data_IF_822018117492
#
_entry.id   IF_822018117492
#
_cell.length_a   1.000
_cell.length_b   1.000
_cell.length_c   1.000
_cell.angle_alpha   90.00
_cell.angle_beta   90.00
_cell.angle_gamma   90.00
#
_symmetry.space_group_name_H-M   'P 1'
#
loop_
_entity.id
_entity.type
_entity.pdbx_description
1 polymer ?
#
# COMPACT_ATOMS: atom_id res chain seq x y z
N UNK A 1 21.25 31.05 21.12
CA UNK A 1 21.61 29.92 21.22
C UNK A 1 20.50 29.04 20.21
N UNK A 2 21.57 28.86 19.51
CA UNK A 2 21.81 27.67 18.81
C UNK A 2 21.58 26.71 18.75
N UNK A 3 20.12 25.85 18.73
CA UNK A 3 19.99 24.53 18.72
C UNK A 3 21.06 23.59 17.98
N UNK A 4 22.28 22.86 18.53
CA UNK A 4 22.84 22.21 17.58
C UNK A 4 21.91 20.98 17.04
N UNK A 5 22.09 21.19 15.86
CA UNK A 5 21.44 20.09 14.91
C UNK A 5 22.66 18.78 14.83
N UNK A 6 22.13 17.56 15.88
CA UNK A 6 23.00 16.34 15.50
C UNK A 6 22.68 15.58 14.77
N UNK A 7 22.96 16.13 13.69
CA UNK A 7 22.73 15.51 12.47
C UNK A 7 23.45 13.76 12.56
N UNK A 8 22.73 13.09 12.61
CA UNK A 8 23.80 11.78 13.10
C UNK A 8 24.23 11.28 11.56
N UNK A 9 25.44 11.72 11.02
CA UNK A 9 25.47 11.32 9.80
C UNK A 9 26.20 9.51 9.47
N UNK A 10 24.52 9.32 8.97
CA UNK A 10 24.60 8.04 8.18
C UNK A 10 25.59 7.47 7.16
N UNK A 11 26.65 6.62 7.79
CA UNK A 11 27.79 5.78 6.70
C UNK A 11 26.89 4.73 6.22
N UNK A 12 26.75 4.85 4.94
CA UNK A 12 26.02 3.76 3.77
C UNK A 12 26.58 2.79 3.68
N UNK A 13 27.90 3.02 4.03
CA UNK A 13 28.81 1.80 3.74
C UNK A 13 29.10 1.03 5.16
N UNK A 14 28.17 1.26 6.43
CA UNK A 14 28.54 0.66 7.18
C UNK A 14 27.29 -0.71 7.44
N UNK A 15 27.23 -1.78 6.77
CA UNK A 15 26.62 -2.86 6.84
C UNK A 15 25.76 -3.12 8.86
N UNK A 16 26.21 -3.05 9.33
CA UNK A 16 25.94 -2.97 10.81
C UNK A 16 25.51 -1.86 11.36
N UNK A 17 25.49 -0.35 11.08
CA UNK A 17 24.43 0.48 11.28
C UNK A 17 22.64 0.29 11.22
N UNK A 18 22.33 0.59 12.17
CA UNK A 18 20.47 0.40 12.25
C UNK A 18 20.37 1.51 11.34
N UNK A 19 18.93 0.58 9.99
CA UNK A 19 18.48 1.61 9.49
C UNK A 19 17.48 2.24 10.49
N UNK A 20 17.25 3.76 9.82
CA UNK A 20 16.41 4.80 10.59
C UNK A 20 14.89 4.05 10.83
N UNK A 21 14.59 2.59 9.84
CA UNK A 21 13.22 2.88 10.08
C UNK A 21 12.27 3.82 10.09
N UNK A 22 12.51 5.08 8.96
CA UNK A 22 11.60 6.09 8.81
C UNK A 22 10.45 5.68 8.38
N UNK A 23 9.05 6.13 8.25
CA UNK A 23 7.96 5.91 7.62
C UNK A 23 7.71 6.87 6.09
N UNK A 24 7.36 6.58 5.06
CA UNK A 24 6.49 7.50 4.32
C UNK A 24 5.10 6.68 3.63
N UNK A 25 4.11 7.55 3.72
CA UNK A 25 2.82 6.93 3.35
C UNK A 25 1.99 7.08 2.43
N UNK A 26 1.95 7.05 0.81
CA UNK A 26 1.39 7.16 -0.41
C UNK A 26 -0.52 6.67 -0.14
N UNK A 27 -1.48 7.24 -0.31
CA UNK A 27 -2.31 6.85 -0.67
C UNK A 27 -3.25 7.44 -1.61
N UNK A 28 -3.70 6.67 -2.62
CA UNK A 28 -4.79 7.08 -4.10
C UNK A 28 -5.69 7.12 -3.45
N UNK A 29 -6.52 8.40 -3.53
CA UNK A 29 -7.71 8.77 -3.33
C UNK A 29 -9.08 8.20 -4.47
N UNK A 30 -10.19 8.39 -4.44
CA UNK A 30 -11.27 8.47 -5.25
C UNK A 30 -11.70 9.66 -5.56
N UNK A 31 -11.98 10.28 -6.61
CA UNK A 31 -12.52 11.71 -6.66
C UNK A 31 -14.46 11.50 -6.89
N UNK A 32 -14.93 11.81 -6.22
CA UNK A 32 -16.54 11.50 -6.08
C UNK A 32 -17.46 12.59 -6.73
N UNK A 33 -18.59 12.23 -7.18
CA UNK A 33 -19.49 13.33 -7.23
C UNK A 33 -20.37 12.99 -5.53
N UNK A 34 -20.89 14.18 -5.19
CA UNK A 34 -21.48 13.77 -3.60
C UNK A 34 -22.80 13.39 -4.54
N UNK A 35 -23.92 13.73 -5.07
CA UNK A 35 -25.33 13.32 -4.98
C UNK A 35 -25.11 11.99 -5.92
N UNK A 36 -24.68 11.36 -6.73
CA UNK A 36 -24.41 9.99 -7.58
C UNK A 36 -23.49 9.14 -6.89
N UNK A 37 -22.64 9.49 -5.70
CA UNK A 37 -21.19 8.75 -5.16
C UNK A 37 -20.41 7.86 -6.59
N UNK A 38 -20.75 8.07 -7.76
CA UNK A 38 -20.21 7.66 -8.96
C UNK A 38 -18.36 8.69 -9.07
N UNK A 39 -17.41 8.20 -9.43
CA UNK A 39 -16.25 8.86 -10.16
C UNK A 39 -15.94 10.08 -10.70
N UNK A 40 -15.46 10.73 -10.64
CA UNK A 40 -15.89 12.19 -10.87
C UNK A 40 -14.34 12.81 -11.57
N UNK A 41 -14.29 13.16 -12.69
CA UNK A 41 -12.76 14.01 -13.07
C UNK A 41 -12.84 15.20 -12.28
N UNK A 42 -11.67 15.23 -11.68
CA UNK A 42 -11.30 16.59 -11.52
C UNK A 42 -10.72 17.66 -12.13
N UNK A 43 -10.10 17.11 -13.39
CA UNK A 43 -9.17 17.98 -14.22
C UNK A 43 -9.22 19.50 -14.55
N UNK A 44 -10.58 19.50 -15.21
CA UNK A 44 -11.16 21.01 -15.55
C UNK A 44 -11.98 21.39 -14.09
N UNK A 45 -11.83 20.96 -13.35
CA UNK A 45 -12.00 22.01 -11.66
C UNK A 45 -10.54 22.43 -11.31
N UNK A 46 -9.57 22.04 -11.65
CA UNK A 46 -8.41 22.64 -11.26
C UNK A 46 -7.88 22.41 -9.75
N UNK A 47 -8.89 21.28 -9.27
CA UNK A 47 -8.51 20.85 -7.99
C UNK A 47 -7.09 20.21 -7.33
N UNK A 48 -6.08 19.73 -8.07
CA UNK A 48 -5.11 19.61 -8.43
C UNK A 48 -4.26 20.38 -8.32
N UNK A 49 -3.75 21.60 -9.27
CA UNK A 49 -3.42 22.60 -9.35
C UNK A 49 -3.60 23.67 -7.48
N UNK A 50 -4.96 23.57 -7.25
CA UNK A 50 -5.23 23.99 -6.03
C UNK A 50 -4.71 23.60 -5.11
N UNK A 51 -4.29 21.97 -5.04
CA UNK A 51 -3.81 21.07 -3.73
C UNK A 51 -2.18 21.71 -3.80
N UNK A 52 -1.79 21.70 -5.17
CA UNK A 52 -0.67 22.01 -5.02
C UNK A 52 0.11 23.47 -4.87
N UNK A 53 -0.88 24.05 -4.42
CA UNK A 53 -0.17 25.68 -4.09
C UNK A 53 -0.26 25.10 -1.91
N UNK A 54 -1.05 24.21 -1.70
CA UNK A 54 -1.03 24.24 -0.43
C UNK A 54 -0.30 23.04 -0.21
N UNK A 55 -0.47 22.22 -0.30
CA UNK A 55 0.29 20.49 -0.44
C UNK A 55 1.56 20.65 -1.11
N UNK A 56 1.94 21.30 -1.90
CA UNK A 56 3.06 21.17 -2.76
C UNK A 56 3.59 19.39 -3.71
N UNK A 57 4.74 19.12 -3.33
CA UNK A 57 4.76 17.95 -3.61
C UNK A 57 3.85 16.53 -2.92
N UNK A 58 3.21 16.94 -1.96
CA UNK A 58 2.23 15.99 -1.21
C UNK A 58 0.99 15.20 -1.69
N UNK A 59 0.72 16.35 -3.12
CA UNK A 59 -0.33 15.63 -3.86
C UNK A 59 0.31 15.72 -5.05
N UNK A 60 -0.28 14.29 -6.08
CA UNK A 60 0.41 14.33 -7.33
C UNK A 60 -1.22 14.15 -8.18
N UNK A 61 -0.87 13.50 -9.15
CA UNK A 61 -1.87 13.33 -10.21
C UNK A 61 -1.32 11.68 -10.43
N UNK A 62 -2.70 10.94 -10.56
CA UNK A 62 -2.47 9.84 -10.99
C UNK A 62 -3.00 9.53 -12.31
N UNK A 63 -3.42 8.42 -13.07
CA UNK A 63 -3.35 7.96 -14.23
C UNK A 63 -4.58 8.55 -14.69
N UNK A 64 -6.10 7.93 -13.80
CA UNK A 64 -7.29 8.65 -13.85
C UNK A 64 -7.67 10.10 -13.69
N UNK A 65 -8.37 10.91 -14.27
CA UNK A 65 -8.56 11.87 -13.84
C UNK A 65 -9.63 12.23 -12.73
N UNK A 66 -9.81 10.98 -12.40
CA UNK A 66 -10.57 10.57 -11.16
C UNK A 66 -9.84 10.43 -9.68
N UNK A 67 -9.01 10.33 -10.11
CA UNK A 67 -7.51 9.91 -9.15
C UNK A 67 -7.05 10.81 -8.36
N UNK A 68 -6.44 11.41 -7.13
CA UNK A 68 -5.11 11.98 -6.52
C UNK A 68 -4.63 11.13 -5.96
N UNK A 69 -3.09 11.37 -6.31
CA UNK A 69 -2.04 9.83 -5.00
C UNK A 69 -2.20 11.26 -3.89
N UNK A 70 -2.03 10.94 -2.99
CA UNK A 70 -1.09 11.93 -1.60
C UNK A 70 0.14 10.96 -1.02
N UNK A 71 1.17 12.07 -0.96
CA UNK A 71 2.31 11.07 -0.12
C UNK A 71 2.53 12.27 1.15
N UNK A 72 3.13 11.22 2.39
CA UNK A 72 3.32 12.04 3.44
C UNK A 72 5.11 12.56 3.36
N UNK A 73 5.69 13.18 3.64
CA UNK A 73 7.11 13.73 4.03
C UNK A 73 7.85 12.31 4.76
N UNK A 74 8.95 12.38 4.86
CA UNK A 74 9.64 11.50 5.92
C UNK A 74 9.29 11.76 7.36
N UNK A 75 8.38 10.87 7.87
CA UNK A 75 8.04 10.64 9.35
C UNK A 75 8.50 9.73 10.33
N UNK A 76 9.36 10.16 11.14
CA UNK A 76 10.35 9.05 12.42
C UNK A 76 9.88 8.86 12.72
N UNK A 77 8.49 8.30 13.10
CA UNK A 77 7.90 7.15 14.02
C UNK A 77 6.14 7.72 13.49
N UNK A 78 5.49 6.22 13.76
CA UNK A 78 4.19 5.75 13.59
C UNK A 78 3.00 7.50 13.94
N UNK A 79 3.23 7.90 15.01
CA UNK A 79 2.85 9.27 15.63
C UNK A 79 2.89 10.31 14.34
N UNK A 80 3.59 10.62 14.33
CA UNK A 80 4.07 11.53 12.79
C UNK A 80 3.15 11.07 11.13
N UNK A 81 3.67 9.76 11.48
CA UNK A 81 3.08 9.61 9.99
C UNK A 81 1.52 9.41 10.16
N UNK A 82 0.98 9.73 11.25
CA UNK A 82 -0.52 9.29 11.99
C UNK A 82 -1.19 10.65 11.65
N UNK A 83 -0.03 11.92 12.14
CA UNK A 83 -0.99 13.97 12.42
C UNK A 83 -0.49 13.37 10.54
N UNK A 84 0.60 13.29 10.21
CA UNK A 84 0.36 13.80 8.52
C UNK A 84 -0.64 13.68 7.30
N UNK A 85 -0.87 11.92 7.59
CA UNK A 85 -1.71 11.44 6.54
C UNK A 85 -3.15 12.03 7.28
N UNK A 86 -3.57 12.45 8.26
CA UNK A 86 -4.85 12.86 8.58
C UNK A 86 -4.77 14.33 8.11
N UNK A 87 -4.15 15.12 8.17
CA UNK A 87 -4.06 16.62 8.15
C UNK A 87 -3.68 16.50 6.50
N UNK A 88 -3.10 15.67 5.65
CA UNK A 88 -3.43 15.70 4.12
C UNK A 88 -4.37 15.29 3.67
N UNK A 89 -4.95 14.18 4.59
CA UNK A 89 -6.25 13.53 3.93
C UNK A 89 -7.01 14.50 4.17
N UNK A 90 -7.12 15.49 5.61
CA UNK A 90 -8.60 16.57 6.11
C UNK A 90 -7.99 17.53 4.61
N UNK A 91 -7.28 18.25 4.51
CA UNK A 91 -6.85 19.27 3.21
C UNK A 91 -7.28 18.58 1.89
N UNK A 92 -7.20 17.68 1.67
CA UNK A 92 -7.67 17.20 0.19
C UNK A 92 -9.23 16.95 0.40
N UNK A 93 -9.84 16.74 1.18
CA UNK A 93 -11.66 16.42 2.07
C UNK A 93 -12.09 17.80 1.41
N UNK A 94 -11.43 18.58 1.91
CA UNK A 94 -11.89 20.23 2.18
C UNK A 94 -11.83 20.54 0.71
N UNK A 95 -10.47 20.50 -0.10
CA UNK A 95 -10.01 21.05 -1.39
C UNK A 95 -11.50 20.58 -2.25
N UNK A 96 -11.84 19.17 -1.93
CA UNK A 96 -12.57 18.78 -2.61
C UNK A 96 -14.12 19.38 -2.80
N UNK A 97 -14.44 19.14 -1.49
CA UNK A 97 -15.87 20.10 -0.85
C UNK A 97 -15.87 21.17 -1.10
N UNK A 98 -15.29 22.52 -1.24
CA UNK A 98 -14.85 23.70 -1.62
C UNK A 98 -15.06 23.66 -3.56
N UNK A 99 -15.11 22.74 -4.36
CA UNK A 99 -15.00 22.04 -5.62
C UNK A 99 -16.12 21.28 -5.96
N UNK A 100 -17.44 20.93 -5.20
CA UNK A 100 -18.21 20.34 -5.04
C UNK A 100 -18.45 18.89 -5.39
N UNK A 101 -17.02 18.47 -5.15
CA UNK A 101 -16.86 17.28 -5.12
C UNK A 101 -16.62 16.27 -3.40
N UNK A 102 -16.47 15.01 -3.32
CA UNK A 102 -15.59 14.54 -2.15
C UNK A 102 -15.25 13.39 -2.61
N UNK A 103 -14.74 12.82 -2.19
CA UNK A 103 -13.29 11.73 -1.58
C UNK A 103 -13.87 9.89 -1.24
N UNK A 104 -12.82 9.56 -1.46
CA UNK A 104 -13.26 7.89 -1.07
C UNK A 104 -11.66 7.38 -1.04
N UNK A 105 -11.65 6.33 0.12
CA UNK A 105 -10.84 5.18 0.32
C UNK A 105 -10.98 4.32 0.04
N UNK A 106 -10.77 3.35 -0.94
CA UNK A 106 -11.24 1.94 -1.00
C UNK A 106 -10.22 1.55 -2.31
N UNK A 107 -10.01 0.36 -3.12
CA UNK A 107 -8.88 -0.01 -3.85
C UNK A 107 -9.54 -0.31 -5.13
N UNK A 108 -10.77 -0.35 -5.18
CA UNK A 108 -11.62 -0.58 -6.54
C UNK A 108 -13.23 0.17 -6.38
N UNK A 109 -13.51 1.25 -7.41
CA UNK A 109 -14.86 1.42 -6.92
C UNK A 109 -16.11 0.62 -7.00
N UNK A 110 -17.05 0.58 -6.79
CA UNK A 110 -17.91 -0.61 -6.35
C UNK A 110 -18.66 -0.84 -7.68
N UNK A 111 -18.99 0.61 -8.07
CA UNK A 111 -19.89 0.39 -9.67
C UNK A 111 -19.05 0.97 -10.74
N UNK A 112 -17.91 2.06 -10.71
CA UNK A 112 -17.92 2.85 -12.03
C UNK A 112 -17.48 1.98 -12.92
N UNK A 113 -17.46 2.21 -14.21
CA UNK A 113 -16.72 1.50 -14.90
C UNK A 113 -14.97 2.26 -15.75
N UNK A 114 -14.24 1.53 -15.81
CA UNK A 114 -13.19 2.27 -16.33
C UNK A 114 -12.97 2.96 -17.72
N UNK A 115 -13.97 2.44 -18.43
CA UNK A 115 -14.39 2.47 -20.18
C UNK A 115 -15.04 4.30 -19.72
N UNK A 116 -15.52 5.36 -18.89
CA UNK A 116 -16.17 6.08 -18.48
C UNK A 116 -15.11 7.18 -18.31
N UNK A 117 -13.57 6.54 -17.58
CA UNK A 117 -13.27 7.37 -17.00
C UNK A 117 -11.85 7.98 -18.02
N UNK A 118 -11.49 9.52 -18.06
CA UNK A 118 -10.56 9.78 -18.99
C UNK A 118 -9.10 9.85 -18.36
N UNK A 119 -8.30 9.71 -19.08
CA UNK A 119 -6.73 9.40 -18.36
C UNK A 119 -6.42 10.67 -18.37
N UNK A 120 -5.27 11.14 -17.26
CA UNK A 120 -4.91 12.49 -16.93
C UNK A 120 -3.88 12.84 -18.14
N UNK A 121 -4.24 14.07 -18.62
CA UNK A 121 -3.32 14.98 -19.57
C UNK A 121 -1.72 14.88 -19.52
N UNK A 122 -1.12 13.90 -18.91
CA UNK A 122 -0.03 13.94 -18.78
C UNK A 122 0.90 12.93 -19.57
N UNK A 123 1.91 13.60 -20.67
CA UNK A 123 2.51 12.68 -21.59
C UNK A 123 3.16 11.05 -20.91
N UNK A 124 3.53 11.12 -19.31
CA UNK A 124 3.70 9.79 -18.88
C UNK A 124 2.90 8.78 -19.02
N UNK A 125 1.19 9.08 -18.70
CA UNK A 125 0.34 8.56 -18.44
C UNK A 125 -0.35 7.64 -20.05
N UNK A 126 -0.09 8.65 -21.25
CA UNK A 126 -0.21 8.43 -22.39
C UNK A 126 1.11 7.44 -22.77
N UNK A 127 2.16 7.68 -22.37
CA UNK A 127 3.25 6.57 -23.05
C UNK A 127 2.98 5.14 -22.32
N UNK A 128 1.89 5.21 -21.06
CA UNK A 128 2.04 4.14 -20.86
C UNK A 128 0.53 3.44 -21.09
N UNK A 129 0.11 3.75 -21.34
CA UNK A 129 -1.68 3.52 -22.12
C UNK A 129 -0.94 3.40 -23.94
N UNK A 130 -0.30 3.77 -24.50
CA UNK A 130 0.27 3.57 -25.44
C UNK A 130 1.07 2.02 -25.85
N UNK A 131 2.02 1.68 -24.42
CA UNK A 131 2.30 0.44 -24.04
C UNK A 131 1.75 -0.46 -23.65
N UNK A 132 0.95 -0.54 -22.74
CA UNK A 132 0.23 -1.59 -22.46
C UNK A 132 -1.32 -1.35 -22.61
N UNK A 133 -1.92 -0.44 -23.35
CA UNK A 133 -3.25 -0.59 -23.96
C UNK A 133 -4.35 -0.56 -23.23
N UNK A 134 -5.06 -1.65 -23.26
CA UNK A 134 -6.33 -2.06 -22.63
C UNK A 134 -5.75 -2.39 -21.15
N UNK A 135 -4.95 -2.79 -20.96
CA UNK A 135 -3.94 -3.23 -19.18
C UNK A 135 -4.11 -2.08 -18.58
N UNK A 136 -3.35 -0.77 -18.99
CA UNK A 136 -3.20 0.71 -18.94
C UNK A 136 -4.58 1.33 -18.51
N UNK A 137 -5.27 1.55 -19.40
CA UNK A 137 -6.59 1.78 -19.40
C UNK A 137 -7.65 1.48 -18.48
N UNK A 138 -7.85 0.14 -18.40
CA UNK A 138 -8.66 -0.70 -17.06
C UNK A 138 -7.80 -0.54 -15.62
N UNK A 139 -6.73 0.06 -15.66
CA UNK A 139 -5.90 0.11 -14.17
C UNK A 139 -6.34 1.17 -13.27
N UNK A 140 -8.37 1.00 -13.23
CA UNK A 140 -8.95 1.89 -12.27
C UNK A 140 -8.80 1.59 -10.95
N UNK A 141 -8.15 1.41 -10.12
CA UNK A 141 -8.21 0.74 -8.54
C UNK A 141 -6.66 1.70 -7.80
N UNK A 142 -6.95 1.52 -6.84
CA UNK A 142 -6.18 2.27 -6.05
C UNK A 142 -5.17 2.01 -4.67
N UNK A 143 -4.42 2.60 -4.45
CA UNK A 143 -3.60 1.79 -3.56
C UNK A 143 -3.02 2.59 -2.66
N UNK A 144 -2.52 1.40 -1.06
CA UNK A 144 -1.81 2.41 -0.05
C UNK A 144 -0.21 1.89 -0.67
N UNK A 145 1.37 2.65 -0.60
CA UNK A 145 2.07 2.07 -0.44
C UNK A 145 3.08 2.25 1.11
N UNK A 146 3.75 1.57 1.73
CA UNK A 146 4.53 2.20 2.90
C UNK A 146 5.87 1.94 1.96
N UNK A 147 6.60 3.06 2.56
CA UNK A 147 8.16 3.12 2.72
C UNK A 147 8.44 3.60 4.02
N UNK A 148 9.28 1.96 4.09
CA UNK A 148 10.34 1.65 5.53
C UNK A 148 11.98 2.21 5.18
N UNK A 149 12.24 3.19 5.88
CA UNK A 149 13.80 3.55 5.43
C UNK A 149 14.94 2.75 6.28
N UNK A 150 15.44 2.36 5.05
CA UNK A 150 16.77 0.86 5.32
C UNK A 150 17.44 1.68 3.78
N UNK A 151 18.64 2.74 5.07
CA UNK A 151 19.60 3.12 3.83
C UNK A 151 20.73 1.86 3.19
N UNK A 152 21.28 0.89 3.64
CA UNK A 152 22.05 0.28 3.54
C UNK A 152 20.75 -1.09 2.75
N UNK A 153 21.52 -0.97 1.13
CA UNK A 153 20.94 -1.65 0.04
C UNK A 153 21.08 -2.90 -0.04
N UNK A 154 22.21 -3.55 0.38
CA UNK A 154 22.08 -5.07 0.73
C UNK A 154 21.26 -5.39 1.90
N UNK A 155 21.07 -4.48 3.74
CA UNK A 155 20.47 -4.89 4.25
C UNK A 155 18.90 -5.20 3.62
N UNK A 156 18.57 -4.06 2.41
CA UNK A 156 17.14 -3.92 1.59
C UNK A 156 16.61 -5.13 1.04
N UNK A 157 17.52 -5.72 0.42
CA UNK A 157 17.19 -6.85 -0.50
C UNK A 157 17.70 -8.11 0.47
N UNK A 158 17.89 -8.45 1.72
CA UNK A 158 18.15 -9.27 2.99
C UNK A 158 16.48 -9.15 3.26
N UNK A 159 15.90 -8.01 3.67
CA UNK A 159 14.71 -7.62 4.37
C UNK A 159 13.54 -8.17 3.04
N UNK A 160 13.90 -7.68 2.25
CA UNK A 160 13.21 -7.80 1.05
C UNK A 160 12.46 -9.37 1.05
N UNK A 161 13.79 -10.18 1.02
CA UNK A 161 13.39 -11.86 0.67
C UNK A 161 12.98 -12.17 1.68
N UNK A 162 12.85 -11.71 3.41
CA UNK A 162 12.36 -12.20 4.48
C UNK A 162 11.15 -12.22 4.28
N UNK A 163 10.64 -10.41 4.15
CA UNK A 163 9.44 -9.39 4.43
C UNK A 163 8.17 -10.81 3.27
N UNK A 164 8.66 -10.78 1.76
CA UNK A 164 7.88 -11.57 1.43
C UNK A 164 6.95 -12.85 1.93
N UNK A 165 7.73 -13.37 2.63
CA UNK A 165 6.58 -14.39 3.72
C UNK A 165 5.06 -13.51 4.18
N UNK A 166 5.20 -12.14 4.98
CA UNK A 166 4.48 -11.63 5.97
C UNK A 166 3.64 -10.95 4.66
N UNK A 167 4.11 -10.90 3.17
CA UNK A 167 3.10 -10.02 2.68
C UNK A 167 1.55 -10.74 2.56
N UNK A 168 1.77 -11.79 2.45
CA UNK A 168 -0.04 -12.21 2.33
C UNK A 168 -0.79 -11.94 3.64
N UNK A 169 -0.24 -11.84 4.65
CA UNK A 169 -0.91 -11.61 5.63
C UNK A 169 -0.80 -10.40 6.09
N UNK A 170 -0.37 -9.55 5.59
CA UNK A 170 -0.71 -7.89 5.24
C UNK A 170 -1.30 -7.53 4.44
N UNK A 171 -1.58 -8.35 3.20
CA UNK A 171 -3.18 -8.56 2.29
C UNK A 171 -4.05 -8.62 3.11
N UNK A 172 -4.04 -10.01 3.63
CA UNK A 172 -5.03 -10.25 4.42
C UNK A 172 -5.85 -9.55 5.36
N UNK A 173 -5.14 -8.36 6.06
CA UNK A 173 -5.70 -7.32 6.83
C UNK A 173 -6.14 -6.13 6.22
N UNK A 174 -5.47 -6.01 5.16
CA UNK A 174 -5.94 -4.80 4.66
C UNK A 174 -7.37 -4.65 3.42
N UNK A 175 -7.54 -6.03 2.87
CA UNK A 175 -8.25 -6.10 1.68
C UNK A 175 -9.31 -5.11 1.99
N UNK A 176 -9.57 -4.50 0.50
CA UNK A 176 -10.44 -3.76 0.44
C UNK A 176 -11.36 -3.28 -0.79
N UNK A 177 -11.42 -4.16 -1.71
CA UNK A 177 -11.77 -3.84 -3.11
C UNK A 177 -12.81 -5.31 -3.31
N UNK A 178 -13.88 -5.66 -2.73
CA UNK A 178 -14.81 -6.79 -2.61
C UNK A 178 -15.24 -6.64 -4.59
N UNK A 179 -15.75 -5.33 -4.83
CA UNK A 179 -16.49 -5.05 -5.75
C UNK A 179 -15.84 -4.60 -6.79
N UNK A 180 -16.24 -4.77 -8.21
CA UNK A 180 -16.01 -4.05 -9.76
C UNK A 180 -17.15 -3.82 -10.59
N UNK A 181 -17.45 -2.85 -10.84
CA UNK A 181 -18.58 -2.76 -12.15
C UNK A 181 -19.46 -2.94 -11.78
N UNK A 182 -20.16 -2.86 -10.27
CA UNK A 182 -21.29 -3.44 -9.91
C UNK A 182 -21.67 -4.57 -10.08
N UNK A 183 -20.38 -5.39 -9.34
CA UNK A 183 -20.43 -7.13 -9.77
C UNK A 183 -19.44 -7.23 -8.26
N UNK A 184 -20.09 -8.18 -7.31
CA UNK A 184 -19.55 -8.58 -6.47
C UNK A 184 -18.68 -9.80 -6.99
N UNK A 185 -17.42 -9.67 -6.80
CA UNK A 185 -16.18 -10.41 -7.10
C UNK A 185 -16.11 -11.75 -6.60
N UNK A 186 -16.75 -11.83 -5.28
CA UNK A 186 -16.45 -13.01 -4.75
C UNK A 186 -15.31 -12.87 -4.58
N UNK A 187 -13.82 -12.26 -4.14
CA UNK A 187 -12.65 -11.66 -3.66
C UNK A 187 -12.56 -10.45 -2.65
N UNK A 188 -11.66 -10.74 -1.72
CA UNK A 188 -11.78 -9.49 -1.05
C UNK A 188 -10.92 -8.33 -0.88
N UNK A 189 -9.84 -9.01 -1.64
CA UNK A 189 -9.06 -8.04 -2.48
C UNK A 189 -8.85 -8.04 -4.42
N UNK A 190 -9.52 -7.53 -5.02
CA UNK A 190 -9.94 -7.53 -6.91
C UNK A 190 -8.86 -6.45 -7.30
N UNK A 191 -8.36 -5.43 -6.53
CA UNK A 191 -7.70 -4.79 -7.30
C UNK A 191 -6.19 -5.65 -7.51
N UNK A 192 -5.60 -6.42 -6.53
CA UNK A 192 -4.49 -7.45 -6.81
C UNK A 192 -4.65 -8.20 -8.22
N UNK A 193 -6.03 -8.58 -8.54
CA UNK A 193 -6.16 -9.18 -9.75
C UNK A 193 -5.92 -8.39 -11.01
N UNK A 194 -6.16 -7.06 -10.69
CA UNK A 194 -6.27 -6.16 -12.03
C UNK A 194 -4.95 -6.09 -12.56
N UNK A 195 -3.91 -5.44 -11.22
CA UNK A 195 -2.34 -5.09 -11.05
C UNK A 195 -1.97 -6.43 -11.59
N UNK A 196 -2.17 -7.66 -11.17
CA UNK A 196 -1.29 -8.73 -11.69
C UNK A 196 -1.27 -9.33 -13.26
N UNK A 197 -2.46 -8.03 -13.95
CA UNK A 197 -2.22 -8.29 -15.42
C UNK A 197 -1.45 -7.29 -16.32
N UNK A 198 -0.85 -6.55 -15.31
CA UNK A 198 0.51 -6.02 -15.96
C UNK A 198 1.67 -6.40 -15.69
N UNK A 199 2.83 -6.46 -16.33
CA UNK A 199 4.08 -7.61 -16.48
C UNK A 199 5.08 -6.80 -15.16
N UNK A 200 5.62 -7.35 -14.37
CA UNK A 200 6.72 -7.45 -13.30
C UNK A 200 6.14 -6.86 -11.99
N UNK A 201 5.21 -7.09 -11.88
CA UNK A 201 3.89 -7.31 -10.82
C UNK A 201 4.09 -8.88 -9.76
N UNK A 202 3.71 -8.31 -8.50
CA UNK A 202 3.48 -9.79 -7.69
C UNK A 202 4.63 -9.56 -6.79
N UNK A 203 4.75 -10.82 -6.35
CA UNK A 203 6.06 -10.85 -5.32
C UNK A 203 7.11 -11.04 -6.09
N UNK A 204 8.21 -10.37 -5.52
CA UNK A 204 9.39 -10.51 -6.29
C UNK A 204 10.15 -12.02 -6.26
N UNK A 205 11.19 -12.38 -6.82
CA UNK A 205 12.20 -13.45 -7.17
C UNK A 205 12.77 -13.33 -5.76
N UNK A 206 13.38 -14.40 -5.30
CA UNK A 206 14.58 -13.71 -4.61
C UNK A 206 16.07 -13.45 -5.22
N UNK A 207 16.84 -12.76 -4.23
CA UNK A 207 17.80 -12.19 -4.78
C UNK A 207 19.23 -12.32 -3.36
N UNK A 208 20.14 -13.00 -3.99
CA UNK A 208 21.53 -13.14 -3.35
C UNK A 208 22.25 -11.52 -2.74
N UNK A 209 22.09 -10.30 -3.51
CA UNK A 209 23.03 -8.98 -3.00
C UNK A 209 22.06 -8.43 -4.08
N UNK A 210 21.87 -7.19 -3.35
CA UNK A 210 21.91 -6.08 -4.50
C UNK A 210 22.55 -6.20 -5.75
N UNK A 211 24.02 -6.21 -5.81
CA UNK A 211 24.48 -6.72 -7.35
C UNK A 211 23.97 -7.48 -8.18
N UNK A 212 23.37 -8.18 -7.55
CA UNK A 212 22.23 -9.66 -8.42
C UNK A 212 21.43 -8.52 -9.03
N UNK A 213 20.32 -7.86 -7.92
CA UNK A 213 18.97 -6.96 -7.97
C UNK A 213 19.02 -6.14 -9.50
N UNK A 214 20.55 -5.20 -9.16
CA UNK A 214 21.01 -4.21 -9.98
C UNK A 214 21.37 -4.87 -11.76
N UNK A 215 22.10 -5.78 -11.58
CA UNK A 215 21.88 -6.74 -12.74
C UNK A 215 20.74 -7.31 -13.68
N UNK A 216 19.97 -7.62 -12.63
CA UNK A 216 18.25 -8.33 -13.35
C UNK A 216 17.92 -6.44 -14.04
N UNK A 217 17.87 -5.51 -13.12
CA UNK A 217 17.59 -4.06 -13.46
C UNK A 217 17.77 -3.55 -15.00
N UNK A 218 19.24 -3.73 -14.74
CA UNK A 218 20.54 -3.55 -15.38
C UNK A 218 19.83 -4.16 -17.18
N UNK A 219 20.24 -5.41 -16.73
CA UNK A 219 19.56 -6.08 -18.39
C UNK A 219 17.85 -5.73 -18.51
N UNK A 220 16.67 -5.75 -17.70
CA UNK A 220 15.35 -4.97 -18.22
C UNK A 220 15.80 -3.49 -19.15
N UNK A 221 16.68 -2.78 -18.89
CA UNK A 221 17.11 -1.42 -19.48
C UNK A 221 17.78 -1.57 -20.55
N UNK A 222 18.81 -2.62 -20.82
CA UNK A 222 19.70 -3.09 -21.68
C UNK A 222 18.83 -3.41 -23.03
N UNK A 223 17.91 -3.81 -22.37
CA UNK A 223 16.67 -4.76 -23.72
C UNK A 223 15.52 -3.84 -23.97
N UNK A 224 15.75 -2.49 -23.21
CA UNK A 224 14.50 -1.95 -23.89
C UNK A 224 13.05 -2.14 -23.40
N UNK A 225 13.28 -3.24 -22.15
CA UNK A 225 11.88 -3.79 -21.70
C UNK A 225 11.16 -2.78 -20.34
N UNK A 226 11.97 -1.90 -20.22
CA UNK A 226 12.10 -0.25 -18.95
C UNK A 226 12.89 0.67 -19.33
N UNK A 227 13.01 1.71 -18.63
CA UNK A 227 13.61 3.08 -18.74
C UNK A 227 14.52 3.18 -17.64
N UNK A 228 13.59 2.17 -16.30
CA UNK A 228 14.64 2.54 -15.06
C UNK A 228 13.50 1.71 -14.40
N UNK A 229 13.66 0.95 -12.74
CA UNK A 229 13.16 0.46 -11.64
C UNK A 229 12.17 0.91 -11.49
N UNK A 230 11.00 2.20 -11.47
CA UNK A 230 10.03 2.52 -11.30
C UNK A 230 8.67 1.49 -12.03
N UNK A 231 9.28 1.14 -13.25
CA UNK A 231 8.40 -0.16 -13.75
C UNK A 231 8.26 -1.45 -13.46
N UNK A 232 8.80 -1.72 -12.22
CA UNK A 232 9.28 -2.84 -11.82
C UNK A 232 8.18 -2.95 -10.44
N UNK A 233 6.64 -3.42 -10.65
CA UNK A 233 5.57 -2.81 -9.90
C UNK A 233 5.60 -4.17 -8.39
N UNK A 234 6.49 -5.17 -8.27
CA UNK A 234 6.31 -5.55 -7.36
C UNK A 234 5.60 -4.91 -5.74
N UNK A 235 4.86 -5.99 -5.33
CA UNK A 235 4.04 -6.34 -4.01
C UNK A 235 5.15 -5.39 -2.93
N UNK A 236 6.44 -5.91 -2.99
CA UNK A 236 7.44 -5.30 -1.97
C UNK A 236 8.82 -4.57 -2.75
N UNK A 237 9.20 -3.82 -3.02
CA UNK A 237 10.76 -3.90 -3.91
C UNK A 237 11.64 -2.58 -3.05
N UNK A 238 12.89 -2.91 -3.47
CA UNK A 238 13.57 -1.50 -3.02
C UNK A 238 13.22 -0.27 -3.94
N UNK A 239 13.10 0.72 -3.18
CA UNK A 239 12.83 2.21 -4.18
C UNK A 239 14.31 2.23 -5.15
N UNK A 240 13.79 3.15 -6.55
CA UNK A 240 15.24 3.12 -7.31
C UNK A 240 15.70 4.23 -6.62
N UNK A 241 14.76 5.28 -6.05
CA UNK A 241 15.38 6.66 -6.02
C UNK A 241 15.58 7.06 -4.27
N UNK A 242 14.80 6.15 -3.50
CA UNK A 242 15.10 6.62 -1.96
C UNK A 242 15.80 5.54 -1.43
N UNK A 243 16.10 6.16 -0.35
CA UNK A 243 16.97 4.37 0.72
C UNK A 243 15.60 3.60 1.61
N UNK A 244 15.14 3.46 0.83
CA UNK A 244 13.30 2.83 1.55
C UNK A 244 13.25 1.44 0.41
N UNK A 245 12.85 0.61 1.23
CA UNK A 245 11.87 -0.38 1.19
C UNK A 245 10.43 -0.44 1.09
N UNK A 246 9.62 -0.45 -0.10
CA UNK A 246 8.20 0.04 -0.40
C UNK A 246 7.60 -1.24 -0.07
N UNK A 247 6.37 -1.41 0.45
CA UNK A 247 5.44 -1.62 0.60
C UNK A 247 4.09 -1.91 -0.42
N UNK A 248 3.66 -2.46 -1.55
CA UNK A 248 2.91 -2.31 -2.48
C UNK A 248 1.66 -2.98 -2.28
N UNK A 249 1.95 -4.15 -1.58
CA UNK A 249 0.75 -5.09 -1.72
C UNK A 249 -0.64 -4.49 -1.42
N UNK A 250 -0.96 -3.75 -0.19
CA UNK A 250 -2.03 -3.10 0.28
C UNK A 250 -2.88 -2.55 -0.44
N UNK A 251 -4.31 -3.36 -0.06
CA UNK A 251 -5.39 -2.55 -0.75
C UNK A 251 -5.34 -0.58 0.40
N UNK A 252 -6.04 0.08 -0.18
CA UNK A 252 -6.01 1.37 0.32
C UNK A 252 -7.14 1.06 1.41
N UNK A 253 -7.03 1.86 2.77
CA UNK A 253 -7.94 1.63 4.01
C UNK A 253 -9.29 2.43 4.19
N UNK A 254 -10.01 2.37 4.31
CA UNK A 254 -10.93 3.73 4.91
C UNK A 254 -10.50 4.13 5.58
N UNK A 255 -10.35 4.15 6.50
CA UNK A 255 -9.98 4.62 8.27
C UNK A 255 -8.19 4.67 8.11
N UNK A 256 -8.15 6.12 8.32
CA UNK A 256 -6.98 6.36 8.99
C UNK A 256 -6.22 5.91 9.51
N UNK A 257 -6.87 5.19 10.71
CA UNK A 257 -6.70 4.21 11.67
C UNK A 257 -5.60 2.75 11.09
N UNK A 258 -6.38 2.64 10.13
CA UNK A 258 -6.18 1.16 9.46
C UNK A 258 -4.90 1.41 8.95
N UNK A 259 -4.97 2.46 7.43
CA UNK A 259 -3.53 2.62 7.48
C UNK A 259 -2.41 3.21 7.94
N UNK A 260 -2.52 3.77 9.34
CA UNK A 260 -1.28 3.69 10.05
C UNK A 260 -0.99 2.20 10.69
N UNK A 261 -1.78 1.60 10.98
CA UNK A 261 -1.97 0.06 11.79
C UNK A 261 -0.89 -0.74 10.77
N UNK A 262 -1.52 -0.83 9.23
CA UNK A 262 -1.00 -1.55 8.24
C UNK A 262 0.24 -1.03 8.17
N UNK A 263 0.50 0.37 8.41
CA UNK A 263 2.12 0.84 8.30
C UNK A 263 2.76 0.75 9.30
N UNK A 264 2.89 0.67 10.44
CA UNK A 264 3.30 0.13 11.67
C UNK A 264 3.76 -1.31 11.83
N UNK A 265 2.79 -2.36 11.10
CA UNK A 265 3.17 -3.43 11.45
C UNK A 265 4.07 -3.79 10.05
N UNK A 266 4.48 -3.30 9.43
CA UNK A 266 4.99 -3.26 8.03
C UNK A 266 6.60 -2.88 8.53
N UNK A 267 6.87 -1.99 9.03
CA UNK A 267 7.72 -1.16 10.15
C UNK A 267 7.64 -2.33 10.95
N UNK A 268 7.09 -2.77 12.17
CA UNK A 268 7.80 -4.22 12.76
C UNK A 268 8.08 -4.81 12.14
N UNK A 269 7.94 -5.40 10.88
CA UNK A 269 8.24 -6.98 10.28
C UNK A 269 9.68 -6.35 9.98
N UNK A 270 9.96 -5.47 9.05
CA UNK A 270 11.19 -4.85 9.01
C UNK A 270 12.56 -4.80 10.09
N UNK A 271 11.70 -4.18 10.85
CA UNK A 271 12.74 -4.02 12.29
C UNK A 271 13.34 -4.89 12.58
N UNK A 272 11.76 -6.33 12.81
CA UNK A 272 12.18 -7.48 13.75
C UNK A 272 13.57 -8.52 13.27
N UNK A 273 13.07 -8.67 11.73
CA UNK A 273 13.40 -9.20 10.95
C UNK A 273 15.38 -8.94 10.30
N UNK A 274 15.22 -7.53 11.02
CA UNK A 274 16.85 -6.61 11.19
C UNK A 274 17.35 -6.92 12.54
N UNK A 275 16.12 -7.26 13.33
CA UNK A 275 17.15 -7.88 15.02
C UNK A 275 17.54 -8.96 14.83
N UNK A 276 17.48 -10.24 13.98
CA UNK A 276 17.82 -11.34 13.43
C UNK A 276 19.12 -11.27 12.97
N UNK A 277 19.13 -10.76 11.74
CA UNK A 277 20.02 -10.44 10.70
C UNK A 277 21.27 -9.77 11.99
N UNK A 278 20.89 -8.83 13.05
CA UNK A 278 22.29 -8.24 13.70
C UNK A 278 22.90 -9.32 14.84
N UNK A 279 22.43 -10.39 15.03
CA UNK A 279 22.21 -11.40 15.69
C UNK A 279 22.80 -12.62 14.79
N UNK A 280 23.36 -12.68 13.65
CA UNK A 280 23.54 -13.41 12.59
C UNK A 280 22.10 -14.68 12.26
N UNK A 281 20.94 -14.27 12.57
CA UNK A 281 20.07 -15.46 12.41
C UNK A 281 19.36 -14.67 11.13
N UNK A 282 18.48 -15.44 10.78
CA UNK A 282 16.94 -15.14 9.51
C UNK A 282 16.30 -15.94 9.47
N UNK A 283 14.63 -15.28 9.00
CA UNK A 283 14.19 -15.95 8.61
C UNK A 283 14.14 -16.90 7.74
N UNK A 284 13.22 -17.61 7.73
CA UNK A 284 13.40 -18.77 6.55
C UNK A 284 12.83 -18.42 5.32
N UNK A 285 13.44 -18.86 3.63
CA UNK A 285 12.81 -18.00 2.69
C UNK A 285 12.39 -18.82 1.72
N UNK A 286 11.35 -18.86 1.29
CA UNK A 286 10.47 -19.63 0.65
C UNK A 286 10.10 -19.40 -0.76
N UNK A 287 10.21 -20.70 -2.21
CA UNK A 287 10.09 -20.36 -3.07
C UNK A 287 8.91 -19.21 -3.55
N UNK A 288 8.74 -18.31 -4.38
CA UNK A 288 7.83 -17.40 -4.77
C UNK A 288 6.46 -18.10 -5.14
N UNK A 289 6.77 -18.98 -6.09
CA UNK A 289 5.48 -19.94 -5.96
C UNK A 289 4.38 -20.41 -4.71
N UNK A 290 5.54 -20.51 -3.89
CA UNK A 290 4.70 -21.25 -2.77
C UNK A 290 4.19 -20.08 -2.19
N UNK A 291 4.72 -18.74 -2.29
CA UNK A 291 3.96 -17.40 -1.49
C UNK A 291 2.80 -16.87 -1.85
N UNK A 292 2.70 -16.96 -3.56
CA UNK A 292 1.38 -16.86 -4.20
C UNK A 292 0.54 -17.70 -3.76
N UNK A 293 0.38 -18.88 -3.45
CA UNK A 293 -0.62 -19.90 -3.34
C UNK A 293 -1.24 -18.77 -1.65
N UNK A 294 -0.38 -18.50 -0.79
CA UNK A 294 -1.01 -17.62 0.69
C UNK A 294 -1.65 -16.13 -0.40
N UNK A 295 -0.59 -15.61 -1.20
CA UNK A 295 -1.37 -14.43 -1.22
C UNK A 295 -2.70 -15.07 -1.94
N UNK A 296 -3.41 -15.64 -3.03
CA UNK A 296 -4.19 -16.47 -3.63
C UNK A 296 -5.09 -16.48 -2.56
N UNK A 297 -5.03 -16.90 -1.54
CA UNK A 297 -5.81 -17.48 -0.32
C UNK A 297 -6.16 -15.79 -0.03
N UNK A 298 -5.40 -14.70 0.60
CA UNK A 298 -5.22 -13.56 0.70
C UNK A 298 -6.11 -12.72 0.40
N UNK A 299 -5.93 -12.75 -1.25
CA UNK A 299 -6.81 -12.09 -2.07
C UNK A 299 -8.28 -12.50 -2.10
N UNK A 300 -8.60 -13.93 -1.87
CA UNK A 300 -10.31 -14.62 -2.08
C UNK A 300 -10.47 -14.53 -0.76
N UNK A 301 -10.07 -14.69 0.40
CA UNK A 301 -10.92 -15.15 1.55
C UNK A 301 -10.74 -14.08 2.27
N UNK A 302 -9.84 -13.14 1.89
CA UNK A 302 -8.85 -12.46 3.60
C UNK A 302 -9.11 -13.09 4.73
N UNK A 303 -9.28 -12.16 6.00
CA UNK A 303 -9.51 -12.59 7.12
C UNK A 303 -10.23 -14.19 7.68
N UNK A 304 -10.75 -14.21 7.10
CA UNK A 304 -11.70 -15.69 7.16
C UNK A 304 -11.56 -16.68 6.44
N UNK A 305 -10.40 -16.46 5.86
CA UNK A 305 -9.77 -17.75 5.13
C UNK A 305 -8.51 -18.19 5.85
N UNK A 306 -7.99 -19.63 5.63
CA UNK A 306 -6.90 -20.34 6.14
C UNK A 306 -5.41 -19.88 5.32
N UNK A 307 -4.79 -19.64 5.37
CA UNK A 307 -2.79 -19.42 4.73
C UNK A 307 -2.45 -20.65 5.42
N UNK A 308 -1.43 -21.04 4.28
CA UNK A 308 -0.72 -22.21 4.92
C UNK A 308 0.34 -21.72 5.47
N UNK A 309 0.66 -21.91 6.51
CA UNK A 309 2.21 -22.02 7.77
C UNK A 309 2.94 -23.29 6.84
N UNK A 310 4.07 -22.51 6.12
CA UNK A 310 5.13 -23.28 5.01
C UNK A 310 5.94 -24.19 6.67
N UNK A 311 6.27 -23.78 7.56
CA UNK A 311 7.25 -24.13 8.68
C UNK A 311 6.55 -25.33 8.83
N UNK A 312 5.35 -25.48 9.57
CA UNK A 312 4.32 -26.38 10.23
C UNK A 312 3.70 -27.13 8.73
N UNK A 313 3.79 -26.93 7.38
CA UNK A 313 3.37 -27.88 6.00
C UNK A 313 2.16 -27.63 6.48
N UNK A 314 0.99 -26.96 7.28
CA UNK A 314 -0.54 -26.84 7.29
C UNK A 314 -1.22 -26.02 7.12
N UNK A 315 -2.47 -25.63 6.75
CA UNK A 315 -3.29 -24.69 6.64
C UNK A 315 -4.07 -24.14 8.14
N UNK A 316 -3.63 -23.37 8.73
CA UNK A 316 -3.82 -22.12 9.55
C UNK A 316 -4.90 -21.45 9.20
N UNK A 317 -5.51 -20.75 10.12
CA UNK A 317 -6.61 -19.56 10.41
C UNK A 317 -5.56 -18.34 9.70
N UNK A 318 -6.29 -17.47 8.89
CA UNK A 318 -5.16 -16.62 8.50
C UNK A 318 -5.72 -15.31 9.95
N UNK A 319 -6.62 -15.40 10.79
CA UNK A 319 -6.83 -14.81 11.93
C UNK A 319 -6.09 -15.51 13.12
N UNK A 320 -5.56 -16.45 13.12
CA UNK A 320 -4.16 -17.14 13.83
C UNK A 320 -3.05 -17.06 13.21
N UNK A 321 -2.41 -16.99 12.42
CA UNK A 321 -1.23 -16.27 11.71
C UNK A 321 -1.18 -15.35 11.77
N UNK A 322 -2.07 -14.12 11.87
CA UNK A 322 -1.63 -13.08 12.38
C UNK A 322 -1.22 -12.64 13.26
N UNK A 323 -2.24 -13.14 14.43
CA UNK A 323 -1.92 -13.29 16.29
C UNK A 323 -0.30 -13.88 16.05
N UNK A 324 0.15 -14.50 15.53
CA UNK A 324 1.86 -15.00 15.66
C UNK A 324 2.20 -14.09 14.79
N UNK A 325 2.24 -13.03 13.91
CA UNK A 325 3.04 -12.33 13.21
C UNK A 325 2.59 -10.86 14.60
N UNK A 326 1.66 -10.83 14.92
CA UNK A 326 1.98 -9.63 16.18
C UNK A 326 2.77 -9.97 17.56
N UNK A 327 2.71 -11.41 17.54
CA UNK A 327 3.36 -11.80 18.97
C UNK A 327 4.83 -11.93 18.24
N UNK A 328 5.01 -12.18 17.10
CA UNK A 328 6.46 -12.03 16.35
C UNK A 328 7.31 -10.63 16.45
N UNK A 329 6.59 -9.43 16.15
CA UNK A 329 7.11 -8.50 16.28
C UNK A 329 7.23 -7.67 17.80
N UNK A 330 6.28 -8.18 18.96
CA UNK A 330 6.26 -7.58 19.81
C UNK A 330 7.26 -7.31 20.70
N UNK A 331 8.91 -7.76 20.56
CA UNK A 331 9.74 -7.41 21.05
C UNK A 331 10.73 -5.64 20.50
N UNK A 332 9.73 -5.58 19.64
CA UNK A 332 10.65 -4.37 18.73
C UNK A 332 9.45 -3.20 18.60
N UNK A 333 7.88 -3.13 19.05
CA UNK A 333 6.99 -2.71 18.63
C UNK A 333 7.36 -1.17 20.06
N UNK A 334 7.69 -1.32 21.18
CA UNK A 334 7.50 -0.28 22.09
C UNK A 334 9.39 0.61 21.71
N UNK A 335 10.08 0.13 21.22
CA UNK A 335 11.23 0.83 20.59
C UNK A 335 10.68 1.45 19.34
N UNK A 336 9.90 0.72 18.25
CA UNK A 336 9.27 1.99 17.60
C UNK A 336 8.22 2.87 18.41
N UNK A 337 7.93 2.49 19.11
CA UNK A 337 7.00 4.10 19.65
C UNK A 337 5.33 3.25 18.99
N UNK A 338 5.47 2.13 18.42
CA UNK A 338 4.19 1.75 17.82
C UNK A 338 3.03 0.82 18.03
N UNK A 339 3.40 0.68 19.25
CA UNK A 339 2.56 -0.91 20.39
C UNK A 339 1.27 -0.97 20.08
N UNK A 340 0.24 0.61 20.36
CA UNK A 340 -1.07 1.08 19.93
C UNK A 340 -1.57 0.83 18.85
N UNK A 341 -0.60 1.12 17.97
CA UNK A 341 -1.31 1.28 16.21
C UNK A 341 -0.77 -0.51 15.85
N UNK A 342 0.11 -0.85 16.12
CA UNK A 342 -0.17 -2.53 15.99
C UNK A 342 -0.78 -3.11 16.21
N UNK A 343 -1.18 -3.13 17.73
CA UNK A 343 -2.27 -3.67 18.47
C UNK A 343 -4.10 -3.45 18.13
N UNK A 344 -4.00 -1.97 17.31
CA UNK A 344 -5.04 -1.87 16.65
C UNK A 344 -5.76 -3.04 15.37
N UNK A 345 -5.00 -3.75 15.07
CA UNK A 345 -4.85 -4.66 13.90
C UNK A 345 -6.03 -6.02 14.45
N UNK A 346 -5.71 -6.13 16.26
CA UNK A 346 -6.89 -6.72 16.69
C UNK A 346 -8.12 -6.27 16.53
N UNK A 347 -8.60 -4.83 16.34
CA UNK A 347 -9.72 -4.29 16.07
C UNK A 347 -10.28 -4.46 14.94
N UNK A 348 -9.97 -4.26 13.78
CA UNK A 348 -9.31 -4.47 12.47
C UNK A 348 -9.82 -6.23 12.06
N UNK A 349 -9.46 -7.45 12.64
CA UNK A 349 -10.07 -8.52 12.99
C UNK A 349 -11.07 -8.51 13.50
N UNK A 350 -11.44 -7.84 14.56
CA UNK A 350 -12.84 -7.85 15.19
C UNK A 350 -14.15 -7.46 13.97
N UNK A 351 -13.75 -6.33 13.51
CA UNK A 351 -14.33 -5.47 13.32
C UNK A 351 -14.56 -6.38 11.24
N UNK A 352 -13.89 -7.25 11.11
CA UNK A 352 -13.36 -7.54 9.62
C UNK A 352 -12.77 -6.19 9.05
N UNK A 353 -12.05 -6.72 7.69
CA UNK A 353 -11.63 -5.74 6.77
C UNK A 353 -12.19 -4.96 5.80
N UNK A 354 -11.75 -3.54 5.47
CA UNK A 354 -12.77 -2.85 4.62
C UNK A 354 -13.60 -3.71 3.40
N UNK A 355 -12.83 -4.77 2.68
CA UNK A 355 -13.80 -5.52 2.68
C UNK A 355 -14.94 -6.15 2.42
N UNK A 356 -14.86 -7.02 4.04
CA UNK A 356 -15.75 -7.42 4.86
C UNK A 356 -16.65 -6.46 5.42
N UNK A 357 -16.59 -5.38 5.82
CA UNK A 357 -17.18 -4.01 5.83
C UNK A 357 -18.45 -3.73 4.63
N UNK A 358 -17.77 -3.54 3.42
CA UNK A 358 -18.03 -3.54 2.38
C UNK A 358 -19.36 -4.24 1.74
N UNK A 359 -18.92 -5.33 2.02
CA UNK A 359 -19.66 -6.96 1.77
C UNK A 359 -21.39 -6.77 2.29
N UNK A 360 -21.07 -6.44 3.53
CA UNK A 360 -21.92 -6.45 4.47
C UNK A 360 -22.60 -5.32 4.79
N UNK A 361 -22.28 -4.15 4.44
CA UNK A 361 -23.45 -2.88 3.54
C UNK A 361 -24.21 -3.52 2.63
N UNK A 362 -23.60 -3.83 1.41
CA UNK A 362 -24.26 -4.56 0.43
C UNK A 362 -25.61 -5.58 0.79
N UNK A 363 -24.88 -6.31 1.50
CA UNK A 363 -25.82 -7.60 1.93
C UNK A 363 -27.21 -7.15 2.36
N UNK A 364 -27.05 -5.92 3.48
CA UNK A 364 -28.36 -5.06 4.12
C UNK A 364 -29.06 -4.24 3.52
N UNK A 365 -28.58 -3.89 2.39
CA UNK A 365 -29.16 -2.54 1.19
C UNK A 365 -29.32 -3.07 -0.16
N UNK A 366 -28.44 -4.07 -0.71
CA UNK A 366 -28.66 -4.51 -2.12
C UNK A 366 -28.40 -3.23 -2.74
N UNK A 367 -27.18 -2.14 -2.42
CA UNK A 367 -27.31 -1.25 -3.41
C UNK A 367 -25.99 -0.90 -3.21
N UNK A 368 -25.24 -0.72 -4.53
CA UNK A 368 -23.47 -0.07 -4.66
C UNK A 368 -23.58 1.50 -4.09
N UNK A 369 -24.12 1.95 -4.65
CA UNK A 369 -24.69 3.31 -4.04
C UNK A 369 -24.36 3.50 -2.72
N UNK A 370 -24.69 2.68 -2.03
CA UNK A 370 -24.78 3.18 -0.43
C UNK A 370 -23.62 2.22 0.23
N UNK A 371 -22.84 1.62 -0.81
CA UNK A 371 -21.49 0.96 -0.36
C UNK A 371 -20.61 2.12 -0.66
N UNK A 372 -20.49 2.80 -2.13
CA UNK A 372 -19.91 3.75 -2.01
C UNK A 372 -19.89 5.25 -1.31
N UNK A 373 -21.37 5.49 -0.79
CA UNK A 373 -21.59 6.28 0.38
C UNK A 373 -21.14 5.66 1.68
N UNK A 374 -20.88 4.39 2.08
CA UNK A 374 -20.18 4.11 3.07
C UNK A 374 -18.40 4.29 3.23
N UNK A 375 -18.07 4.30 1.79
CA UNK A 375 -16.69 4.40 1.48
C UNK A 375 -16.23 5.79 1.75
N UNK A 376 -17.08 6.58 1.40
CA UNK A 376 -17.07 7.88 1.75
C UNK A 376 -17.15 8.49 3.15
N UNK A 377 -18.15 7.87 3.59
CA UNK A 377 -18.31 8.04 5.08
C UNK A 377 -17.12 8.03 6.24
N UNK A 378 -16.59 6.66 5.85
CA UNK A 378 -15.62 5.81 6.38
C UNK A 378 -13.70 6.71 6.58
N UNK A 379 -14.02 7.12 5.50
CA UNK A 379 -12.84 7.72 4.79
C UNK A 379 -12.89 9.54 4.94
N UNK A 380 -13.76 9.74 5.87
CA UNK A 380 -13.72 11.27 6.36
C UNK A 380 -14.09 11.13 7.59
N UNK A 381 -13.72 9.97 7.84
CA UNK A 381 -14.33 9.62 9.46
C UNK A 381 -13.04 10.58 11.02
N UNK A 382 -13.58 11.69 11.49
CA UNK A 382 -12.89 11.98 12.29
C UNK A 382 -11.40 12.76 11.71
N UNK A 383 -11.66 13.55 10.73
CA UNK A 383 -11.27 14.86 9.86
C UNK A 383 -11.61 15.72 10.54
#
# INVERSE_FOLDING_TARGET
MASEDVGVSFDPSNPYERPSFTLGIEEEYMVLNPETYDLTSHVELGLLSKGQEVLHEHIKPEMHGSMLEIGTGICRNVSEAYAEVKKIRGIVSDLAKQNGLIIGAASTHPFARWEDQEIYPDDRYKILVEDMQVLARSLLIFGMHVHIGIENREVQIQLMNEMRYFMPHILAISTNSPFWEGIDTGLKSYRSKIFERFPRTALPDLFSSYGEYQNYVNLLVKTGSIDNAKKIWWDIRPHPFFPTLEVRICDLPMRIEETIAIAAICQAVAAKLYSLYEKNLSFREYRRSLLMENKWRAVRYGLDGKLIDWGRQREMPARELIKELLLFVDDVVDDLGSRKEVEYIYEIMDMGSGADRQLRVFKETGSMTEVAKYIHEESTRGL
#
